data_IF_528161257458
#
_entry.id   IF_528161257458
#
_cell.length_a   1.000
_cell.length_b   1.000
_cell.length_c   1.000
_cell.angle_alpha   90.00
_cell.angle_beta   90.00
_cell.angle_gamma   90.00
#
_symmetry.space_group_name_H-M   'P 1'
#
loop_
_entity.id
_entity.type
_entity.pdbx_description
1 polymer ?
#
# COMPACT_ATOMS: atom_id res chain seq x y z
N UNK A 1 9.01 -5.98 38.99
CA UNK A 1 7.27 -6.54 39.03
C UNK A 1 6.56 -5.19 39.24
N UNK A 2 7.04 -3.96 39.68
CA UNK A 2 6.39 -2.63 39.77
C UNK A 2 6.06 -2.10 38.48
N UNK A 3 6.62 -2.11 38.15
CA UNK A 3 7.09 -1.41 36.88
C UNK A 3 6.56 -2.01 35.82
N UNK A 4 6.24 -3.42 35.79
CA UNK A 4 5.40 -4.03 34.69
C UNK A 4 4.08 -4.06 34.99
N UNK A 5 3.58 -3.89 36.10
CA UNK A 5 2.24 -3.53 36.52
C UNK A 5 1.70 -1.78 36.12
N UNK A 6 2.85 -1.55 35.63
CA UNK A 6 2.50 0.45 35.69
C UNK A 6 2.18 0.88 36.34
N UNK A 7 2.52 0.89 37.50
CA UNK A 7 2.63 1.77 38.86
C UNK A 7 3.74 2.43 39.17
N UNK A 8 3.69 3.61 39.44
CA UNK A 8 4.89 4.58 39.63
C UNK A 8 5.54 4.28 40.60
N UNK A 9 7.27 4.61 40.92
CA UNK A 9 7.63 4.57 41.80
C UNK A 9 7.97 5.85 42.35
N UNK A 10 8.58 5.59 43.37
CA UNK A 10 8.30 7.33 44.78
C UNK A 10 9.37 6.52 45.44
N UNK A 11 11.03 6.75 45.25
CA UNK A 11 11.68 6.42 46.42
C UNK A 11 12.63 7.68 46.90
N UNK A 12 12.60 8.35 47.88
CA UNK A 12 13.06 8.60 48.67
C UNK A 12 14.68 9.04 49.38
N UNK A 13 14.67 7.88 49.34
CA UNK A 13 16.21 7.15 49.81
C UNK A 13 16.26 5.82 48.74
N UNK A 14 17.38 5.33 48.79
CA UNK A 14 17.50 3.90 48.29
C UNK A 14 16.97 2.77 49.20
N UNK A 15 17.38 2.96 50.41
CA UNK A 15 16.53 2.40 51.42
C UNK A 15 15.25 2.20 51.29
N UNK A 16 14.47 3.09 50.16
CA UNK A 16 12.72 2.13 50.16
C UNK A 16 12.84 0.91 49.39
N UNK A 17 13.56 0.90 48.49
CA UNK A 17 13.83 -0.28 47.83
C UNK A 17 13.35 -1.48 48.69
N UNK A 18 12.87 -2.50 48.04
CA UNK A 18 12.64 -3.38 48.58
C UNK A 18 13.32 -4.18 48.51
N UNK A 19 13.88 -5.64 49.45
CA UNK A 19 14.99 -5.87 49.46
C UNK A 19 15.43 -7.00 48.27
N UNK A 20 14.26 -7.19 47.75
CA UNK A 20 14.54 -8.08 46.71
C UNK A 20 14.94 -7.42 45.42
N UNK A 21 15.16 -6.24 45.52
CA UNK A 21 15.00 -5.22 44.49
C UNK A 21 17.16 -4.23 44.23
N UNK A 22 17.73 -5.53 45.31
CA UNK A 22 19.17 -5.84 45.44
C UNK A 22 19.89 -5.16 44.58
N UNK A 23 19.56 -6.00 43.35
CA UNK A 23 20.30 -4.65 42.21
C UNK A 23 20.21 -3.86 41.51
N UNK A 24 19.05 -3.16 41.61
CA UNK A 24 18.48 -2.01 40.80
C UNK A 24 19.73 -1.15 42.13
N UNK A 25 18.96 -1.56 43.01
CA UNK A 25 20.04 -0.54 44.69
C UNK A 25 21.21 -0.45 43.89
N UNK A 26 22.08 -1.34 43.98
CA UNK A 26 23.81 -1.06 43.42
C UNK A 26 24.13 -0.15 42.46
N UNK A 27 22.90 -0.48 41.21
CA UNK A 27 23.30 -0.23 40.23
C UNK A 27 23.05 1.78 40.38
N UNK A 28 21.48 2.38 41.26
CA UNK A 28 21.75 3.56 41.15
C UNK A 28 22.28 4.25 42.24
N UNK A 29 22.98 3.24 42.90
CA UNK A 29 23.75 3.85 44.22
C UNK A 29 25.23 4.13 42.79
N UNK A 30 25.79 2.75 42.01
CA UNK A 30 26.78 3.20 41.36
C UNK A 30 26.90 4.83 40.58
N UNK A 31 25.39 5.53 40.33
CA UNK A 31 24.81 6.51 39.62
C UNK A 31 24.79 7.31 40.61
N UNK A 32 25.34 7.86 41.81
CA UNK A 32 24.93 8.23 42.83
C UNK A 32 23.80 8.76 42.97
N UNK A 33 22.54 8.09 42.84
CA UNK A 33 21.12 8.35 42.73
C UNK A 33 21.02 8.66 44.10
N UNK A 34 20.20 9.65 44.88
CA UNK A 34 19.74 9.78 46.11
C UNK A 34 18.16 9.70 46.36
N UNK A 35 17.32 10.44 45.19
CA UNK A 35 16.03 10.02 44.99
C UNK A 35 15.43 10.03 44.05
N UNK A 36 14.31 9.26 43.02
CA UNK A 36 14.09 9.17 42.17
C UNK A 36 12.42 8.77 42.13
N UNK A 37 11.98 9.31 41.25
CA UNK A 37 10.79 8.95 40.59
C UNK A 37 10.19 8.83 39.04
N UNK A 38 9.87 7.66 38.97
CA UNK A 38 9.12 7.25 37.61
C UNK A 38 8.07 6.64 37.74
N UNK A 39 7.90 7.16 36.34
CA UNK A 39 6.32 7.20 35.98
C UNK A 39 6.29 6.48 34.82
N UNK A 40 5.17 5.54 34.21
CA UNK A 40 4.99 4.47 33.49
C UNK A 40 4.37 5.40 32.15
N UNK A 41 4.98 5.62 30.77
CA UNK A 41 4.79 5.63 29.69
C UNK A 41 3.50 4.40 28.66
N UNK A 42 2.22 4.90 28.91
CA UNK A 42 1.19 3.56 28.46
C UNK A 42 0.33 3.91 27.57
N UNK A 43 -0.27 3.36 26.65
CA UNK A 43 -0.81 3.43 25.91
C UNK A 43 -2.66 3.10 26.19
N UNK A 44 -3.42 2.60 25.25
CA UNK A 44 -4.60 1.71 25.98
C UNK A 44 -4.28 0.22 26.52
N UNK A 45 -3.95 -0.38 25.54
CA UNK A 45 -3.19 -1.90 25.96
C UNK A 45 -2.07 -2.60 26.82
N UNK A 46 -1.14 -1.57 26.67
CA UNK A 46 0.38 -1.55 27.45
C UNK A 46 0.78 -0.45 28.12
N UNK A 47 1.60 -1.13 28.82
CA UNK A 47 3.22 -0.28 29.16
C UNK A 47 4.10 -0.30 28.37
N UNK A 48 4.59 0.71 27.69
CA UNK A 48 5.73 0.31 26.45
C UNK A 48 7.41 0.95 27.12
N UNK A 49 7.07 1.76 28.24
CA UNK A 49 8.31 2.39 28.21
C UNK A 49 7.98 3.28 29.93
N UNK A 50 8.68 4.22 29.97
CA UNK A 50 9.42 4.67 31.85
C UNK A 50 9.66 6.05 31.28
N UNK A 51 9.02 6.99 32.06
CA UNK A 51 9.88 8.20 32.50
C UNK A 51 10.63 8.69 33.92
N UNK A 52 11.93 8.97 34.24
CA UNK A 52 12.07 9.11 35.22
C UNK A 52 13.11 10.81 35.62
N UNK A 53 13.21 10.78 36.80
CA UNK A 53 13.67 12.09 37.50
C UNK A 53 14.57 11.58 38.59
N UNK A 54 15.69 12.19 38.76
CA UNK A 54 16.61 11.35 39.29
C UNK A 54 17.38 12.63 40.16
N UNK A 55 17.81 12.60 41.60
CA UNK A 55 18.43 13.32 41.93
C UNK A 55 19.84 13.14 43.18
N UNK A 56 20.74 13.49 41.75
CA UNK A 56 22.14 12.74 42.89
C UNK A 56 23.27 13.89 43.60
N UNK A 57 22.19 14.95 44.01
CA UNK A 57 22.54 16.14 44.93
C UNK A 57 22.55 16.07 46.23
N UNK A 58 20.99 15.94 46.47
CA UNK A 58 20.55 15.62 47.68
C UNK A 58 19.29 14.67 47.61
N UNK A 59 18.61 14.67 48.74
CA UNK A 59 17.16 13.91 49.44
C UNK A 59 16.31 14.45 48.85
N UNK A 60 15.35 14.25 48.19
CA UNK A 60 14.14 14.73 48.20
C UNK A 60 13.19 13.85 48.78
N UNK A 61 12.10 14.02 49.52
CA UNK A 61 10.52 14.07 49.74
C UNK A 61 9.71 14.09 48.52
N UNK A 62 9.48 13.26 47.59
CA UNK A 62 8.06 13.51 46.68
C UNK A 62 7.20 13.58 47.48
N UNK A 63 6.01 14.83 46.93
CA UNK A 63 4.93 14.91 47.34
C UNK A 63 4.09 14.93 46.04
N UNK A 64 2.82 14.09 46.64
CA UNK A 64 1.79 14.08 45.53
C UNK A 64 1.84 15.35 44.36
N UNK A 65 1.90 16.26 44.62
CA UNK A 65 1.66 17.26 43.76
C UNK A 65 3.37 17.44 42.58
N UNK A 66 4.24 16.32 42.94
CA UNK A 66 4.91 16.59 42.03
C UNK A 66 4.76 15.17 41.28
N UNK A 67 4.69 14.38 41.98
CA UNK A 67 3.47 12.76 41.56
C UNK A 67 2.98 13.71 39.87
N UNK A 68 1.74 14.17 40.37
CA UNK A 68 0.89 14.82 39.40
C UNK A 68 1.35 15.83 38.62
N UNK A 69 2.26 16.51 38.59
CA UNK A 69 2.76 16.87 37.77
C UNK A 69 3.86 16.40 36.78
N UNK A 70 4.26 15.45 37.22
CA UNK A 70 5.85 14.51 36.78
C UNK A 70 4.87 13.66 35.70
N UNK A 71 3.41 13.18 36.17
CA UNK A 71 2.34 12.16 35.69
C UNK A 71 1.71 13.20 34.36
N UNK A 72 1.65 14.21 34.60
CA UNK A 72 0.99 15.16 33.41
C UNK A 72 2.00 15.22 32.23
N UNK A 73 3.00 15.99 32.79
CA UNK A 73 4.48 15.56 31.35
C UNK A 73 4.73 14.22 30.73
N UNK A 74 4.72 12.99 31.70
CA UNK A 74 4.26 11.97 31.17
C UNK A 74 3.26 11.29 29.71
N UNK A 75 2.43 12.01 30.47
CA UNK A 75 0.98 11.70 29.73
C UNK A 75 1.47 12.86 28.05
N UNK A 76 1.41 13.79 28.61
CA UNK A 76 2.08 14.81 27.43
C UNK A 76 3.39 13.93 26.12
N UNK A 77 4.58 13.84 26.84
CA UNK A 77 5.42 12.96 26.82
C UNK A 77 5.00 11.67 25.54
N UNK A 78 4.31 10.99 26.51
CA UNK A 78 3.45 9.81 25.89
C UNK A 78 2.82 10.11 24.55
N UNK A 79 1.71 10.73 24.71
CA UNK A 79 1.00 11.39 23.11
C UNK A 79 1.73 11.77 22.34
N UNK A 80 3.03 12.92 22.53
CA UNK A 80 4.15 12.89 21.65
C UNK A 80 4.74 11.80 20.79
N UNK A 81 5.10 11.24 21.79
CA UNK A 81 5.88 9.82 21.36
C UNK A 81 4.72 9.06 19.85
N UNK A 82 3.49 8.48 20.90
CA UNK A 82 2.38 7.76 20.08
C UNK A 82 2.16 8.37 18.46
N UNK A 83 2.10 9.62 18.83
CA UNK A 83 1.54 10.46 17.31
C UNK A 83 3.06 10.05 16.57
N UNK A 84 4.09 10.29 16.85
CA UNK A 84 5.17 10.27 16.50
C UNK A 84 5.41 8.68 15.45
N UNK A 85 5.15 7.78 16.57
CA UNK A 85 5.25 6.73 16.04
C UNK A 85 4.28 5.86 14.66
N UNK A 86 3.24 6.99 14.92
CA UNK A 86 2.01 5.73 14.14
C UNK A 86 2.01 7.36 12.81
N UNK A 87 2.76 8.35 12.89
CA UNK A 87 3.47 9.17 11.59
C UNK A 87 4.06 7.88 10.73
N UNK A 88 5.22 7.89 11.60
CA UNK A 88 6.68 7.25 10.77
C UNK A 88 5.89 5.81 10.64
N UNK A 89 4.90 5.20 10.68
CA UNK A 89 3.71 3.89 10.45
C UNK A 89 3.28 4.21 9.22
N UNK A 90 2.37 5.19 9.44
CA UNK A 90 1.79 5.68 8.53
C UNK A 90 2.54 6.13 6.75
N UNK A 91 4.04 6.87 7.02
CA UNK A 91 4.57 7.27 6.06
C UNK A 91 5.49 5.95 5.28
N UNK A 92 5.94 4.88 6.19
CA UNK A 92 6.54 4.39 5.57
C UNK A 92 5.72 2.98 4.88
N UNK A 93 4.05 3.07 5.48
CA UNK A 93 2.84 2.41 4.68
C UNK A 93 3.05 3.01 3.21
N UNK A 94 2.83 4.67 3.51
CA UNK A 94 2.54 4.90 2.10
C UNK A 94 3.35 5.07 0.72
N UNK A 95 4.95 4.99 1.39
CA UNK A 95 6.20 4.89 0.94
C UNK A 95 6.20 3.54 0.19
N UNK A 96 6.03 2.25 0.89
CA UNK A 96 6.01 0.89 0.18
C UNK A 96 4.78 0.82 -0.69
N UNK A 97 3.66 1.37 -0.91
CA UNK A 97 2.70 1.41 -1.60
C UNK A 97 2.98 2.68 -2.66
N UNK A 98 3.26 3.62 -2.79
CA UNK A 98 3.92 4.12 -3.65
C UNK A 98 5.23 3.87 -4.31
N UNK A 99 6.06 2.68 -4.11
CA UNK A 99 6.98 2.19 -4.92
C UNK A 99 6.46 0.61 -5.62
N UNK A 100 5.73 0.09 -4.91
CA UNK A 100 4.56 -0.94 -5.44
C UNK A 100 4.06 -0.27 -6.85
N UNK A 101 3.44 1.09 -6.54
CA UNK A 101 2.66 1.54 -7.84
C UNK A 101 3.81 1.78 -8.66
N UNK A 102 4.72 2.69 -8.50
CA UNK A 102 5.77 2.78 -9.34
C UNK A 102 6.03 1.97 -10.13
N UNK A 103 6.68 0.74 -9.44
CA UNK A 103 7.33 -0.39 -9.66
C UNK A 103 6.72 -1.64 -10.79
N UNK A 104 4.82 -0.99 -10.49
CA UNK A 104 4.34 -2.85 -10.72
C UNK A 104 4.35 -2.87 -12.69
N UNK A 105 4.27 -4.09 -12.67
CA UNK A 105 4.50 -4.22 -14.32
C UNK A 105 3.13 -4.38 -14.99
N UNK A 106 2.31 -3.24 -14.47
CA UNK A 106 0.89 -2.79 -15.19
C UNK A 106 0.59 -1.66 -15.21
N UNK A 107 -0.01 -1.43 -16.26
CA UNK A 107 -0.90 0.16 -16.19
C UNK A 107 -2.02 0.03 -15.18
N UNK A 108 -1.78 1.62 -14.61
CA UNK A 108 -2.97 1.51 -13.95
C UNK A 108 -3.46 3.16 -14.10
N UNK A 109 -4.75 3.25 -13.89
CA UNK A 109 -5.22 4.47 -14.20
C UNK A 109 -6.48 4.29 -13.19
N UNK A 110 -6.36 5.86 -12.65
CA UNK A 110 -7.79 5.96 -11.99
C UNK A 110 -8.58 7.03 -12.28
N UNK A 111 -9.58 6.98 -12.68
CA UNK A 111 -10.35 8.02 -13.78
C UNK A 111 -12.27 8.57 -12.44
N UNK A 112 -12.18 9.77 -12.72
CA UNK A 112 -13.80 10.47 -12.29
C UNK A 112 -14.14 10.69 -12.94
N UNK A 113 -15.42 10.29 -13.10
CA UNK A 113 -16.43 10.25 -14.50
C UNK A 113 -17.23 12.14 -14.25
N UNK A 114 -17.42 12.08 -15.15
CA UNK A 114 -18.27 13.67 -14.97
C UNK A 114 -19.43 13.55 -16.31
N UNK A 115 -20.33 13.78 -15.05
CA UNK A 115 -21.87 13.43 -16.01
C UNK A 115 -22.40 14.80 -16.11
N UNK A 116 -23.26 15.39 -16.52
CA UNK A 116 -24.29 16.16 -16.87
C UNK A 116 -25.70 15.95 -15.88
N UNK A 117 -26.31 17.23 -16.27
CA UNK A 117 -27.33 17.14 -15.15
C UNK A 117 -28.45 16.18 -14.96
N UNK A 118 -28.54 14.94 -16.86
CA UNK A 118 -29.06 14.17 -16.71
C UNK A 118 -28.71 12.92 -16.04
N UNK A 119 -27.17 12.56 -15.80
CA UNK A 119 -26.74 11.83 -15.18
C UNK A 119 -25.94 10.76 -16.61
N UNK A 120 -25.31 11.75 -17.37
CA UNK A 120 -25.19 11.04 -18.60
C UNK A 120 -23.70 11.36 -18.86
N UNK A 121 -22.67 10.21 -18.76
CA UNK A 121 -21.26 10.96 -18.37
C UNK A 121 -20.81 11.39 -20.24
N UNK A 122 -20.30 12.47 -20.00
CA UNK A 122 -19.91 13.39 -21.33
C UNK A 122 -18.76 13.68 -21.29
N UNK A 123 -17.81 13.20 -20.51
CA UNK A 123 -16.12 13.57 -20.03
C UNK A 123 -14.93 12.46 -18.73
N UNK A 124 -14.33 12.50 -18.59
CA UNK A 124 -13.23 11.79 -17.67
C UNK A 124 -11.93 12.84 -17.17
N UNK A 125 -12.01 12.61 -15.86
CA UNK A 125 -10.38 13.15 -15.13
C UNK A 125 -9.65 11.48 -15.07
N UNK A 126 -8.43 12.21 -15.72
CA UNK A 126 -7.43 11.08 -14.67
C UNK A 126 -6.96 11.33 -13.52
N UNK A 127 -7.22 10.81 -12.67
CA UNK A 127 -6.80 11.84 -11.57
C UNK A 127 -5.58 10.82 -10.90
N UNK A 128 -5.23 9.94 -10.91
CA UNK A 128 -4.04 9.24 -11.01
C UNK A 128 -3.58 7.92 -11.75
N UNK A 129 -2.76 7.90 -12.56
CA UNK A 129 -2.08 6.61 -12.97
C UNK A 129 -0.49 6.78 -12.71
N UNK A 130 0.29 5.53 -13.12
CA UNK A 130 1.39 5.30 -13.04
C UNK A 130 2.17 5.46 -14.63
N UNK A 131 3.66 5.45 -14.56
CA UNK A 131 4.29 5.49 -15.41
C UNK A 131 3.93 4.35 -16.79
N UNK A 132 3.71 3.03 -16.02
CA UNK A 132 3.32 2.38 -17.53
C UNK A 132 2.21 2.62 -18.15
N UNK A 133 0.88 3.22 -17.84
CA UNK A 133 0.05 3.73 -18.36
C UNK A 133 0.44 4.96 -18.96
N UNK A 134 0.93 5.49 -19.04
CA UNK A 134 1.49 6.82 -19.96
C UNK A 134 2.17 6.43 -20.54
N UNK A 135 3.39 5.16 -20.52
CA UNK A 135 3.74 4.50 -21.52
C UNK A 135 2.59 4.13 -22.36
N UNK A 136 2.18 3.31 -22.04
CA UNK A 136 0.94 2.29 -23.18
C UNK A 136 0.36 3.64 -24.50
N UNK A 137 -0.07 4.79 -23.72
CA UNK A 137 -0.62 6.23 -24.55
C UNK A 137 0.41 7.01 -25.27
N UNK A 138 1.90 6.36 -25.35
CA UNK A 138 2.71 7.19 -25.56
C UNK A 138 2.91 8.88 -24.76
N UNK A 139 2.35 9.08 -24.03
CA UNK A 139 1.95 10.45 -23.45
C UNK A 139 3.36 10.54 -21.91
N UNK A 140 3.91 11.83 -22.04
CA UNK A 140 4.63 11.66 -20.56
C UNK A 140 3.41 11.95 -19.19
N UNK A 141 4.31 11.47 -18.19
CA UNK A 141 2.67 11.06 -17.10
C UNK A 141 2.28 12.28 -16.74
N UNK A 142 2.99 13.10 -16.49
CA UNK A 142 2.90 15.00 -15.98
C UNK A 142 1.41 15.63 -17.20
N UNK A 143 1.80 14.80 -18.61
CA UNK A 143 0.62 15.26 -19.13
C UNK A 143 -0.83 14.88 -19.58
N UNK A 144 -0.15 12.98 -18.37
CA UNK A 144 -1.92 12.46 -18.85
C UNK A 144 -2.38 12.54 -17.30
N UNK A 145 -1.87 12.62 -16.46
CA UNK A 145 -2.35 13.11 -15.05
C UNK A 145 -2.70 14.23 -15.10
N UNK A 146 -4.42 14.46 -14.44
CA UNK A 146 -4.41 15.42 -14.16
C UNK A 146 -5.51 16.50 -15.10
N UNK A 147 -5.71 15.47 -16.11
CA UNK A 147 -6.27 15.77 -17.37
C UNK A 147 -7.43 15.27 -17.94
N UNK A 148 -8.21 16.02 -18.57
CA UNK A 148 -9.53 15.60 -19.13
C UNK A 148 -9.17 14.63 -20.23
N UNK A 149 -10.27 13.42 -20.28
CA UNK A 149 -9.57 12.43 -21.67
C UNK A 149 -10.25 13.48 -22.96
N UNK A 150 -11.10 14.55 -23.01
CA UNK A 150 -11.43 15.29 -24.02
C UNK A 150 -10.07 16.26 -24.43
N UNK A 151 -9.19 16.20 -23.51
CA UNK A 151 -7.73 17.24 -23.89
C UNK A 151 -6.52 15.78 -24.65
N UNK A 152 -7.43 15.11 -24.52
CA UNK A 152 -6.12 13.79 -24.67
C UNK A 152 -6.64 12.60 -25.79
N UNK A 153 -7.22 12.20 -25.82
CA UNK A 153 -8.43 11.41 -27.11
C UNK A 153 -9.05 12.58 -28.27
N UNK A 154 -9.05 11.79 -29.38
CA UNK A 154 -10.05 12.33 -30.09
C UNK A 154 -11.14 12.04 -29.81
N UNK A 155 -12.42 13.04 -30.60
CA UNK A 155 -14.12 12.96 -30.54
C UNK A 155 -14.22 11.01 -30.38
N UNK A 156 -13.78 10.64 -30.96
CA UNK A 156 -14.40 8.86 -31.86
C UNK A 156 -13.50 8.14 -30.66
N UNK A 157 -12.37 8.10 -30.46
CA UNK A 157 -11.76 7.50 -29.54
C UNK A 157 -12.42 7.74 -27.86
N UNK A 158 -12.75 9.14 -27.26
CA UNK A 158 -13.68 9.41 -26.54
C UNK A 158 -15.04 8.67 -26.16
N UNK A 159 -15.52 8.70 -26.69
CA UNK A 159 -16.71 8.41 -27.26
C UNK A 159 -17.19 7.20 -27.07
N UNK A 160 -16.22 5.90 -27.61
CA UNK A 160 -16.29 4.50 -27.37
C UNK A 160 -15.60 4.18 -26.23
N UNK A 161 -14.96 4.83 -25.65
CA UNK A 161 -14.91 4.59 -24.35
C UNK A 161 -15.22 5.16 -22.98
N UNK A 162 -16.21 5.99 -22.77
CA UNK A 162 -17.27 6.82 -22.09
C UNK A 162 -18.19 5.84 -22.71
N UNK A 163 -18.83 5.29 -23.55
CA UNK A 163 -19.77 3.82 -23.43
C UNK A 163 -19.23 2.89 -22.63
N UNK A 164 -18.24 2.15 -22.55
CA UNK A 164 -17.69 1.35 -21.65
C UNK A 164 -17.90 1.73 -20.06
N UNK A 165 -16.92 2.78 -20.35
CA UNK A 165 -17.39 3.81 -18.47
C UNK A 165 -18.64 3.41 -18.22
N UNK A 166 -19.44 4.24 -19.09
CA UNK A 166 -21.25 4.68 -18.48
C UNK A 166 -21.57 3.36 -18.14
N UNK A 167 -21.29 2.17 -18.42
CA UNK A 167 -22.07 1.22 -18.36
C UNK A 167 -21.60 0.77 -16.92
N UNK A 168 -20.28 0.89 -17.15
CA UNK A 168 -19.60 0.29 -15.37
C UNK A 168 -19.82 1.32 -14.36
N UNK A 169 -20.09 2.63 -14.62
CA UNK A 169 -20.20 3.70 -13.80
C UNK A 169 -21.72 3.75 -13.40
N UNK A 170 -22.99 2.94 -14.00
CA UNK A 170 -24.03 2.99 -13.85
C UNK A 170 -24.68 1.65 -13.01
N UNK A 171 -24.50 0.46 -13.22
CA UNK A 171 -24.63 -0.47 -12.92
C UNK A 171 -23.35 -1.22 -11.66
N UNK A 172 -22.46 -0.36 -11.73
CA UNK A 172 -21.15 -1.16 -10.58
C UNK A 172 -20.66 -2.62 -11.15
N UNK A 173 -20.28 -2.77 -12.30
CA UNK A 173 -20.25 -3.60 -13.08
C UNK A 173 -18.53 -4.02 -13.17
N UNK A 174 -17.87 -5.45 -13.19
CA UNK A 174 -16.49 -5.16 -13.45
C UNK A 174 -16.23 -5.64 -14.95
N UNK A 175 -15.70 -5.33 -15.38
CA UNK A 175 -15.71 -5.22 -17.04
C UNK A 175 -13.77 -6.00 -17.30
N UNK A 176 -13.74 -7.21 -18.47
CA UNK A 176 -12.64 -7.31 -18.70
C UNK A 176 -12.69 -7.27 -20.75
N UNK A 177 -11.67 -6.28 -20.59
CA UNK A 177 -11.57 -6.44 -22.43
C UNK A 177 -10.45 -6.34 -22.54
N UNK A 178 -9.95 -6.75 -23.75
CA UNK A 178 -8.54 -6.38 -24.43
C UNK A 178 -8.47 -5.35 -25.69
N UNK A 179 -7.60 -4.39 -25.44
CA UNK A 179 -7.63 -3.15 -25.86
C UNK A 179 -5.77 -2.89 -26.30
N UNK A 180 -6.26 -2.76 -27.67
CA UNK A 180 -4.68 -2.27 -28.49
C UNK A 180 -4.35 -1.04 -28.40
N UNK A 181 -2.89 -0.65 -28.01
CA UNK A 181 -2.83 0.98 -27.94
C UNK A 181 -1.64 0.58 -29.43
N UNK A 182 -2.21 1.66 -30.48
CA UNK A 182 -1.02 1.80 -31.53
C UNK A 182 -0.05 2.76 -30.65
N UNK A 183 0.21 3.73 -30.63
CA UNK A 183 1.04 4.56 -29.88
C UNK A 183 2.35 3.83 -29.40
N UNK A 184 2.18 2.58 -28.22
CA UNK A 184 2.89 1.43 -28.27
C UNK A 184 2.93 0.35 -28.51
N UNK A 185 2.36 0.05 -29.64
CA UNK A 185 2.20 -1.18 -30.39
C UNK A 185 2.03 -2.51 -29.42
N UNK A 186 0.98 -2.20 -28.54
CA UNK A 186 1.19 -3.37 -27.20
C UNK A 186 -0.35 -3.69 -27.31
N UNK A 187 -0.79 -4.90 -26.77
CA UNK A 187 -1.90 -5.19 -26.93
C UNK A 187 -2.02 -5.46 -25.06
N UNK A 188 -2.88 -4.95 -24.81
CA UNK A 188 -3.12 -5.03 -22.95
C UNK A 188 -4.74 -5.65 -22.73
N UNK A 189 -4.52 -6.54 -21.99
CA UNK A 189 -5.48 -7.12 -21.23
C UNK A 189 -6.29 -6.11 -19.99
N UNK A 190 -7.58 -5.43 -20.28
CA UNK A 190 -8.04 -4.19 -19.64
C UNK A 190 -9.06 -4.70 -18.49
N UNK A 191 -8.48 -4.42 -17.27
CA UNK A 191 -9.92 -4.75 -16.21
C UNK A 191 -10.18 -3.03 -15.72
N UNK A 192 -11.49 -3.69 -15.72
CA UNK A 192 -12.64 -2.02 -15.52
C UNK A 192 -12.96 -2.12 -14.26
N UNK A 193 -13.44 -1.36 -13.20
CA UNK A 193 -13.90 -1.90 -12.08
C UNK A 193 -14.21 -0.37 -11.00
N UNK A 194 -15.57 0.18 -10.56
CA UNK A 194 -15.82 1.14 -9.78
C UNK A 194 -15.45 0.75 -8.36
N UNK A 195 -14.73 1.45 -7.72
CA UNK A 195 -14.04 0.93 -6.44
C UNK A 195 -15.66 1.77 -5.21
N UNK A 196 -15.57 2.67 -5.91
CA UNK A 196 -16.08 4.10 -5.10
C UNK A 196 -17.49 4.37 -6.27
N UNK A 197 -18.53 5.23 -5.88
CA UNK A 197 -18.96 6.29 -6.45
C UNK A 197 -18.80 7.34 -7.30
N UNK A 198 -18.70 7.08 -8.70
CA UNK A 198 -18.21 8.44 -9.46
C UNK A 198 -16.29 8.06 -9.79
N UNK A 199 -16.09 7.16 -9.31
CA UNK A 199 -14.54 6.85 -9.69
C UNK A 199 -14.35 5.24 -10.51
N UNK A 200 -13.98 5.17 -11.11
CA UNK A 200 -13.39 3.95 -11.95
C UNK A 200 -11.59 3.40 -11.84
N UNK A 201 -11.44 2.32 -11.90
CA UNK A 201 -10.14 1.80 -11.64
C UNK A 201 -9.80 0.97 -13.39
N UNK A 202 -8.91 1.48 -13.99
CA UNK A 202 -8.23 0.55 -15.22
C UNK A 202 -7.29 0.38 -14.87
N UNK A 203 -6.82 -1.20 -14.99
CA UNK A 203 -5.64 -1.75 -14.86
C UNK A 203 -5.44 -2.76 -16.12
N UNK A 204 -4.17 -2.67 -16.78
CA UNK A 204 -3.83 -2.60 -18.12
C UNK A 204 -2.49 -3.83 -17.94
N UNK A 205 -2.76 -5.04 -18.55
CA UNK A 205 -1.63 -6.06 -18.66
C UNK A 205 -1.19 -5.80 -19.80
N UNK A 206 0.13 -6.03 -19.94
CA UNK A 206 0.79 -6.27 -21.69
C UNK A 206 0.59 -7.91 -21.65
N UNK A 207 -0.04 -8.02 -22.63
CA UNK A 207 -0.29 -9.19 -22.89
C UNK A 207 0.52 -9.29 -24.32
N UNK A 208 1.22 -8.97 -25.07
CA UNK A 208 1.38 -8.88 -26.24
C UNK A 208 2.41 -9.98 -26.94
N UNK A 209 3.56 -10.27 -26.20
CA UNK A 209 4.16 -11.22 -26.15
C UNK A 209 3.42 -12.74 -26.23
N UNK A 210 2.51 -13.05 -25.11
CA UNK A 210 1.66 -14.25 -25.06
C UNK A 210 0.67 -14.18 -26.05
N UNK A 211 -0.10 -13.38 -26.17
CA UNK A 211 -0.61 -13.38 -27.54
C UNK A 211 0.00 -13.93 -28.63
N UNK A 212 1.17 -12.93 -29.02
CA UNK A 212 1.79 -13.89 -30.30
C UNK A 212 2.19 -15.28 -29.92
N UNK A 213 2.73 -15.58 -29.35
CA UNK A 213 3.43 -16.95 -28.40
C UNK A 213 2.14 -17.94 -29.14
N UNK A 214 0.76 -17.17 -28.34
CA UNK A 214 -0.35 -18.65 -28.63
C UNK A 214 -1.10 -18.19 -30.27
N UNK A 215 -0.82 -17.57 -30.67
CA UNK A 215 -1.00 -17.31 -32.27
C UNK A 215 -0.07 -18.18 -33.02
N UNK A 216 1.09 -18.19 -32.72
CA UNK A 216 2.30 -19.09 -33.31
C UNK A 216 2.02 -19.99 -33.10
N UNK A 217 1.52 -20.80 -32.21
CA UNK A 217 1.35 -22.28 -31.58
C UNK A 217 0.02 -22.30 -32.33
N UNK A 218 -0.78 -21.71 -31.93
CA UNK A 218 -2.13 -22.08 -32.71
C UNK A 218 -2.14 -22.39 -34.74
N UNK A 219 -1.06 -21.18 -35.01
CA UNK A 219 -0.78 -21.38 -36.27
C UNK A 219 -0.04 -22.97 -36.56
N UNK A 220 1.28 -23.19 -35.79
CA UNK A 220 1.76 -24.25 -35.83
C UNK A 220 0.56 -25.58 -35.92
N UNK A 221 0.20 -25.86 -34.96
CA UNK A 221 -0.95 -26.93 -34.89
C UNK A 221 -1.75 -27.03 -36.12
N UNK A 222 -2.55 -26.32 -36.78
CA UNK A 222 -3.10 -26.26 -37.37
C UNK A 222 -2.86 -26.57 -38.62
N UNK A 223 -1.25 -25.78 -38.92
CA UNK A 223 -0.48 -26.26 -40.27
C UNK A 223 -0.02 -27.74 -39.93
N UNK A 224 0.44 -28.59 -38.71
CA UNK A 224 0.62 -29.70 -38.55
C UNK A 224 -0.92 -30.89 -38.95
N UNK A 225 -1.82 -30.56 -38.66
CA UNK A 225 -3.15 -31.01 -38.46
C UNK A 225 -3.56 -31.27 -39.76
N UNK A 226 -3.52 -29.58 -40.63
CA UNK A 226 -3.80 -30.01 -42.11
C UNK A 226 -2.72 -30.62 -43.39
N UNK A 227 -1.45 -30.48 -42.65
CA UNK A 227 -0.87 -31.97 -43.16
C UNK A 227 -0.42 -33.36 -42.87
N UNK A 228 -1.13 -33.57 -41.25
CA UNK A 228 -1.42 -35.24 -41.69
C UNK A 228 -2.62 -35.49 -42.13
N UNK A 229 -3.95 -34.54 -42.27
CA UNK A 229 -5.26 -34.90 -42.95
C UNK A 229 -5.31 -34.82 -44.68
N UNK A 230 -3.62 -34.69 -45.03
CA UNK A 230 -3.66 -34.14 -46.52
C UNK A 230 -3.22 -35.07 -47.06
N UNK A 231 -1.97 -36.07 -46.42
CA UNK A 231 -1.22 -36.74 -46.58
C UNK A 231 -1.97 -38.36 -46.93
N UNK A 232 -1.71 -38.65 -47.92
CA UNK A 232 -2.08 -40.01 -48.51
C UNK A 232 -1.92 -41.18 -48.03
N UNK A 233 -0.88 -41.01 -47.01
CA UNK A 233 -0.19 -42.31 -46.43
C UNK A 233 0.00 -41.74 -44.59
N UNK A 234 -0.06 -43.58 -44.30
CA UNK A 234 -0.42 -43.44 -42.67
C UNK A 234 1.03 -43.03 -42.30
N UNK A 235 0.82 -42.08 -40.93
CA UNK A 235 2.02 -41.54 -40.65
C UNK A 235 1.76 -42.30 -39.20
N UNK A 236 2.85 -42.80 -38.54
CA UNK A 236 3.43 -43.48 -37.22
C UNK A 236 4.39 -43.03 -36.76
N UNK A 237 4.00 -42.40 -35.35
CA UNK A 237 5.09 -41.90 -34.39
C UNK A 237 5.34 -42.38 -33.34
N UNK A 238 6.56 -42.98 -32.87
CA UNK A 238 6.94 -43.41 -31.90
C UNK A 238 7.83 -43.20 -31.27
N UNK A 239 7.88 -43.32 -29.89
CA UNK A 239 8.89 -42.70 -28.81
C UNK A 239 9.87 -43.62 -28.60
N UNK A 240 10.76 -43.13 -28.02
CA UNK A 240 12.55 -43.90 -28.42
C UNK A 240 12.30 -45.20 -27.91
N UNK A 241 11.10 -45.72 -27.19
CA UNK A 241 10.90 -47.26 -26.64
C UNK A 241 10.18 -47.72 -27.48
N UNK A 242 9.99 -47.23 -28.83
CA UNK A 242 8.82 -47.75 -29.96
C UNK A 242 7.97 -47.97 -29.47
N UNK A 243 7.10 -47.21 -28.60
CA UNK A 243 5.58 -47.31 -28.16
C UNK A 243 5.23 -46.12 -28.62
N UNK A 244 4.37 -45.89 -29.13
CA UNK A 244 3.21 -45.71 -30.16
C UNK A 244 2.25 -44.72 -29.09
#
# INVERSE_FOLDING_TARGET
>A
KQMLAGKPILLNTLSDLPRVARQESEILAVQNIKSLMVVPLRNTERVWGYIGIDLVDRYYKWTNEDYQWFSSLADIINICISLRLARDEADRERNFLSNLYKHMPMGYVRLSILCDEEGEPYDYLITDANQFSADLCGSPLERYKGRFASEIYSSDKLSTKLLILADIHKHGLYRELDEYFEESKRTCHCIIYSPEPDELVCLYMDVTEMRRTYMALDHSEKLLRNLFSNIPVGVEIYNKDGIL
#
